data_IF_587782512594
#
_entry.id   IF_587782512594
#
_cell.length_a   1.000
_cell.length_b   1.000
_cell.length_c   1.000
_cell.angle_alpha   90.00
_cell.angle_beta   90.00
_cell.angle_gamma   90.00
#
_symmetry.space_group_name_H-M   'P 1'
#
loop_
_entity.id
_entity.type
_entity.pdbx_description
1 polymer ?
#
# COMPACT_ATOMS: atom_id res chain seq x y z
N UNK A 1 -4.49 3.62 -4.03
CA UNK A 1 -4.62 2.41 -4.56
C UNK A 1 -5.44 1.46 -3.52
N UNK A 2 -5.71 1.30 -2.52
CA UNK A 2 -6.17 0.24 -1.87
C UNK A 2 -8.02 0.30 -2.06
N UNK A 3 -8.15 1.39 -2.22
CA UNK A 3 -9.77 1.88 -2.88
C UNK A 3 -9.85 1.14 -4.20
N UNK A 4 -9.21 0.76 -4.50
CA UNK A 4 -9.06 -0.18 -6.25
C UNK A 4 -9.81 -1.16 -6.07
N UNK A 5 -9.03 -2.07 -4.90
CA UNK A 5 -9.30 -3.38 -4.27
C UNK A 5 -10.74 -3.74 -3.87
N UNK A 6 -11.50 -4.79 -4.77
CA UNK A 6 -12.61 -5.14 -4.48
C UNK A 6 -12.85 -7.22 -3.90
N UNK A 7 -11.70 -7.25 -3.15
CA UNK A 7 -11.28 -8.30 -3.04
C UNK A 7 -12.39 -8.90 -2.05
N UNK A 8 -13.22 -9.59 -2.21
CA UNK A 8 -14.39 -10.10 -0.80
C UNK A 8 -13.69 -10.55 -0.07
N UNK A 9 -12.68 -11.94 -0.84
CA UNK A 9 -12.41 -13.12 0.13
C UNK A 9 -10.65 -12.87 1.04
N UNK A 10 -10.49 -11.59 0.80
CA UNK A 10 -9.50 -11.29 1.69
C UNK A 10 -9.87 -10.30 2.93
N UNK A 11 -9.51 -10.49 4.26
CA UNK A 11 -9.44 -9.67 5.31
C UNK A 11 -8.80 -8.47 5.50
N UNK A 12 -7.61 -8.54 5.01
CA UNK A 12 -6.83 -7.10 4.59
C UNK A 12 -6.03 -6.82 3.72
N UNK A 13 -5.74 -5.88 2.86
CA UNK A 13 -5.60 -4.96 2.02
C UNK A 13 -4.19 -4.53 2.04
N UNK A 14 -3.68 -4.90 1.40
CA UNK A 14 -1.68 -4.67 1.35
C UNK A 14 -1.40 -4.06 -0.42
N UNK A 15 -1.62 -2.83 -0.50
CA UNK A 15 -0.68 -2.28 -1.70
C UNK A 15 0.14 -2.40 -1.61
N UNK A 16 1.02 -2.44 -2.87
CA UNK A 16 2.72 -2.87 -2.67
C UNK A 16 3.12 -1.85 -4.04
N UNK A 17 4.18 -0.57 -3.73
CA UNK A 17 4.27 0.33 -4.96
C UNK A 17 6.11 -0.14 -4.55
N UNK A 18 6.56 -0.10 -6.30
CA UNK A 18 7.74 -1.06 -6.28
C UNK A 18 8.95 0.06 -6.08
N UNK A 19 9.53 -0.05 -5.08
CA UNK A 19 10.46 0.91 -4.19
C UNK A 19 11.73 0.71 -4.79
N UNK A 20 12.23 0.10 -5.86
CA UNK A 20 13.46 -0.35 -6.59
C UNK A 20 14.07 -1.80 -5.65
N UNK A 21 14.96 -2.65 -6.10
CA UNK A 21 15.22 -4.01 -5.64
C UNK A 21 14.64 -4.68 -4.91
N UNK A 22 14.99 -4.88 -3.93
CA UNK A 22 13.89 -5.97 -2.70
C UNK A 22 12.96 -5.04 -2.12
N UNK A 23 12.52 -3.81 -2.16
CA UNK A 23 11.75 -2.79 -1.46
C UNK A 23 10.76 -2.79 -2.18
N UNK A 24 9.92 -2.05 -0.94
CA UNK A 24 7.92 -1.62 -1.51
C UNK A 24 7.78 -0.65 -0.67
N UNK A 25 6.96 0.15 -0.90
CA UNK A 25 6.53 1.13 -0.64
C UNK A 25 4.98 0.15 -0.33
N UNK A 26 4.93 0.09 1.37
CA UNK A 26 3.13 -0.39 1.15
C UNK A 26 2.58 -0.45 2.50
N UNK A 27 1.25 -0.46 2.97
CA UNK A 27 0.58 -0.02 3.89
C UNK A 27 -0.02 -1.31 3.89
N UNK A 28 -0.76 -1.25 5.84
CA UNK A 28 -2.07 -2.35 5.25
C UNK A 28 -3.20 -1.81 5.83
N UNK A 29 -4.48 -2.25 5.54
CA UNK A 29 -5.84 -1.63 5.64
C UNK A 29 -6.87 -2.68 5.89
N UNK A 30 -7.69 -2.20 6.66
CA UNK A 30 -9.01 -3.04 6.47
C UNK A 30 -9.62 -2.94 5.19
N UNK A 31 -10.75 -3.56 4.79
CA UNK A 31 -11.76 -3.03 4.32
C UNK A 31 -12.39 -2.21 3.68
N UNK A 32 -12.81 -1.55 4.81
CA UNK A 32 -13.09 0.06 5.13
C UNK A 32 -12.31 1.07 5.14
N UNK A 33 -10.88 0.60 4.37
CA UNK A 33 -9.96 1.40 4.64
C UNK A 33 -9.11 2.10 5.44
N UNK A 34 -9.57 1.46 6.80
CA UNK A 34 -8.60 2.14 8.11
C UNK A 34 -7.24 1.10 8.31
N UNK A 35 -6.58 1.84 8.30
CA UNK A 35 -5.10 1.38 8.74
C UNK A 35 -4.87 0.98 9.79
N UNK A 36 -4.46 -0.28 9.51
CA UNK A 36 -3.78 -1.68 10.17
C UNK A 36 -2.25 -1.31 10.48
N UNK A 37 -1.48 -0.94 9.44
CA UNK A 37 -0.42 -0.61 9.38
C UNK A 37 -0.04 0.70 8.70
N UNK A 38 1.17 1.59 8.51
CA UNK A 38 1.20 3.02 7.99
C UNK A 38 1.88 2.75 7.20
N UNK A 39 2.08 3.50 6.43
CA UNK A 39 2.48 3.74 5.22
C UNK A 39 4.01 3.71 5.44
N UNK A 40 4.75 3.01 4.57
CA UNK A 40 6.59 2.24 5.24
C UNK A 40 6.93 2.04 3.73
N UNK A 41 7.96 2.39 3.57
CA UNK A 41 9.21 1.62 2.98
C UNK A 41 9.15 -0.17 3.17
N UNK A 42 9.21 -1.15 2.50
CA UNK A 42 9.55 -2.24 3.40
C UNK A 42 10.96 -3.04 2.63
N UNK A 43 12.14 -3.60 3.07
CA UNK A 43 12.43 -4.50 2.38
C UNK A 43 11.88 -5.93 2.49
N UNK A 44 11.97 -6.50 1.30
CA UNK A 44 11.10 -7.90 1.46
C UNK A 44 11.58 -8.63 1.28
N UNK A 45 11.26 -9.51 2.74
CA UNK A 45 11.29 -11.04 3.02
C UNK A 45 10.40 -11.99 3.25
N UNK A 46 11.03 -13.55 3.58
CA UNK A 46 9.83 -14.64 3.93
C UNK A 46 8.89 -14.05 4.78
N UNK A 47 9.62 -12.77 5.85
CA UNK A 47 9.06 -12.96 7.55
C UNK A 47 8.37 -11.46 7.35
N UNK A 48 8.29 -11.07 6.31
CA UNK A 48 7.74 -9.57 6.15
C UNK A 48 6.46 -9.25 6.63
N UNK A 49 5.65 -10.13 6.31
CA UNK A 49 4.39 -9.98 7.04
C UNK A 49 3.72 -11.14 7.50
N UNK A 50 4.63 -11.78 8.26
CA UNK A 50 4.22 -13.07 9.35
C UNK A 50 3.16 -13.00 10.03
N UNK A 51 3.51 -12.07 11.19
CA UNK A 51 2.69 -11.27 11.98
C UNK A 51 0.86 -10.97 11.53
N UNK A 52 0.98 -10.36 10.61
CA UNK A 52 -0.74 -10.18 10.02
C UNK A 52 -0.95 -11.31 9.13
N UNK A 53 -0.44 -12.16 8.22
CA UNK A 53 -0.99 -13.26 8.07
C UNK A 53 -1.27 -14.45 8.73
N UNK A 54 -1.19 -14.57 9.97
CA UNK A 54 -0.90 -15.52 11.39
C UNK A 54 -2.41 -15.26 11.41
N UNK A 55 -3.47 -14.80 11.49
CA UNK A 55 -4.47 -14.27 11.66
C UNK A 55 -5.34 -13.84 10.97
N UNK A 56 -5.15 -13.54 9.55
CA UNK A 56 -5.76 -12.52 8.35
C UNK A 56 -5.44 -13.37 7.28
N UNK A 57 -6.43 -13.29 6.17
CA UNK A 57 -6.02 -13.39 4.68
C UNK A 57 -5.73 -12.00 4.39
N UNK A 58 -4.56 -12.07 3.63
CA UNK A 58 -4.36 -10.52 2.92
C UNK A 58 -4.46 -10.49 0.94
N UNK A 59 -4.44 -9.45 0.76
CA UNK A 59 -4.78 -9.67 -0.74
C UNK A 59 -3.47 -8.42 -0.95
N UNK A 60 -2.11 -8.95 -1.80
CA UNK A 60 -1.18 -8.13 -2.11
C UNK A 60 -1.28 -7.36 -3.68
N UNK A 61 -1.32 -7.00 -3.70
CA UNK A 61 -1.58 -5.82 -5.40
C UNK A 61 -0.94 -4.74 -5.09
N UNK A 62 -0.48 -4.11 -6.54
CA UNK A 62 0.22 -3.22 -7.19
C UNK A 62 1.42 -3.63 -7.76
N UNK A 63 2.30 -2.88 -8.50
CA UNK A 63 3.23 -3.17 -9.11
C UNK A 63 4.15 -3.85 -8.88
N UNK A 64 4.44 -3.47 -7.15
CA UNK A 64 5.40 -4.07 -6.02
C UNK A 64 4.97 -5.77 -5.70
N UNK A 65 4.09 -5.85 -5.91
CA UNK A 65 3.90 -7.17 -4.90
C UNK A 65 4.06 -8.41 -6.01
N UNK A 66 4.80 -8.60 -6.86
CA UNK A 66 5.44 -9.06 -8.09
C UNK A 66 6.70 -9.70 -7.61
N UNK A 67 7.11 -8.68 -6.53
CA UNK A 67 8.73 -9.24 -6.29
C UNK A 67 8.17 -9.89 -4.58
N UNK A 68 6.94 -9.49 -4.06
CA UNK A 68 7.06 -10.74 -2.59
C UNK A 68 5.99 -11.66 -3.30
N UNK A 69 5.43 -11.85 -4.46
CA UNK A 69 4.60 -12.71 -4.88
C UNK A 69 5.81 -13.98 -5.11
N UNK A 70 7.21 -13.89 -5.45
CA UNK A 70 8.32 -14.52 -6.03
C UNK A 70 8.86 -15.51 -4.32
N UNK A 71 8.26 -14.77 -3.57
CA UNK A 71 9.26 -15.35 -1.83
C UNK A 71 8.35 -15.74 -1.50
N UNK A 72 6.98 -15.45 -1.38
CA UNK A 72 5.69 -16.22 -0.52
C UNK A 72 4.72 -16.67 -1.09
N UNK A 73 4.69 -18.35 -0.47
CA UNK A 73 3.91 -19.19 -0.45
C UNK A 73 2.91 -19.64 -0.33
N UNK A 74 2.78 -19.35 0.82
CA UNK A 74 1.50 -19.62 1.94
C UNK A 74 0.45 -18.81 1.98
N UNK A 75 -0.70 -18.67 2.13
CA UNK A 75 -1.62 -17.72 2.72
C UNK A 75 -1.45 -16.22 2.12
N UNK A 76 -1.32 -16.13 1.08
CA UNK A 76 -1.32 -14.70 0.45
C UNK A 76 -1.80 -14.74 -0.96
N UNK A 77 -3.19 -14.22 -0.69
CA UNK A 77 -3.90 -13.77 -2.19
C UNK A 77 -3.08 -12.33 -2.98
N UNK A 78 -2.94 -12.58 -4.71
CA UNK A 78 -1.89 -11.97 -5.44
C UNK A 78 -3.43 -11.33 -6.35
N UNK A 79 -3.39 -10.05 -6.67
CA UNK A 79 -4.20 -9.55 -7.48
C UNK A 79 -3.30 -8.42 -8.72
N UNK A 80 -3.77 -8.23 -9.55
CA UNK A 80 -3.61 -7.52 -10.59
C UNK A 80 -4.35 -6.15 -10.83
N UNK A 81 -4.12 -5.60 -9.34
CA UNK A 81 -4.98 -4.05 -9.29
C UNK A 81 -4.02 -2.91 -9.63
N UNK A 82 -4.41 -2.02 -10.36
CA UNK A 82 -3.17 -0.75 -10.54
C UNK A 82 -3.99 0.18 -9.91
N UNK A 83 -3.12 1.38 -9.90
CA UNK A 83 -3.57 2.64 -9.63
C UNK A 83 -4.54 3.07 -10.45
N UNK A 84 -6.02 3.55 -10.22
CA UNK A 84 -6.69 4.36 -11.47
C UNK A 84 -6.91 5.92 -10.84
N UNK A 85 -7.22 6.48 -11.25
CA UNK A 85 -7.94 8.27 -10.84
C UNK A 85 -9.76 7.35 -10.28
N UNK A 86 -10.04 6.88 -11.06
CA UNK A 86 -11.41 6.43 -10.81
C UNK A 86 -11.84 5.85 -9.23
N UNK A 87 -10.84 5.28 -8.83
CA UNK A 87 -10.64 5.02 -7.51
C UNK A 87 -10.41 6.00 -6.96
N UNK A 88 -10.12 7.18 -6.96
CA UNK A 88 -9.83 7.96 -6.16
C UNK A 88 -11.24 8.91 -5.90
N UNK A 89 -12.38 8.93 -6.53
CA UNK A 89 -13.33 9.79 -6.43
C UNK A 89 -13.81 9.98 -5.48
N UNK A 90 -14.20 8.84 -5.04
CA UNK A 90 -14.98 8.64 -3.15
C UNK A 90 -14.07 9.52 -2.37
N UNK A 91 -13.33 9.39 -2.22
CA UNK A 91 -12.19 9.93 -1.19
C UNK A 91 -12.00 10.98 -1.24
N UNK A 92 -12.19 11.66 -2.57
CA UNK A 92 -12.20 12.83 -2.95
C UNK A 92 -12.80 13.43 -2.51
N UNK A 93 -14.26 13.02 -2.52
CA UNK A 93 -15.72 13.80 -2.59
C UNK A 93 -16.05 13.90 -1.21
N UNK A 94 -15.10 12.93 -0.28
CA UNK A 94 -15.38 12.84 1.39
C UNK A 94 -14.47 14.22 1.66
N UNK A 95 -13.73 13.95 1.07
CA UNK A 95 -12.31 15.33 1.51
C UNK A 95 -12.86 16.63 1.20
N UNK A 96 -13.86 16.65 -0.09
CA UNK A 96 -13.40 18.21 -0.53
C UNK A 96 -14.86 18.46 0.23
N UNK A 97 -15.72 17.54 0.80
CA UNK A 97 -17.30 17.95 1.35
C UNK A 97 -16.95 18.55 3.28
N UNK A 98 -15.77 17.66 3.69
CA UNK A 98 -15.36 17.76 4.48
C UNK A 98 -14.44 19.39 4.95
N UNK A 99 -14.46 19.75 3.82
CA UNK A 99 -13.40 21.01 3.52
C UNK A 99 -12.02 20.84 4.01
N UNK A 100 -11.19 19.50 4.03
CA UNK A 100 -10.23 18.85 3.89
C UNK A 100 -9.19 19.19 2.84
N UNK A 101 -9.08 20.42 2.64
CA UNK A 101 -8.35 21.28 1.26
C UNK A 101 -6.62 21.01 2.10
N UNK A 102 -5.34 20.86 0.87
CA UNK A 102 -4.02 21.48 1.49
C UNK A 102 -4.22 22.82 0.66
N UNK A 103 -3.11 23.54 1.67
CA UNK A 103 -2.88 24.47 1.05
C UNK A 103 -1.62 24.52 -0.35
N UNK A 104 -1.96 25.61 -0.73
CA UNK A 104 -0.71 24.73 -2.19
C UNK A 104 0.65 25.27 -1.90
N UNK A 105 1.12 26.04 -1.00
CA UNK A 105 2.59 26.36 -0.44
C UNK A 105 3.26 24.85 0.31
N UNK A 106 1.95 24.83 0.98
CA UNK A 106 2.33 23.43 1.96
C UNK A 106 1.97 21.78 1.20
N UNK A 107 1.74 21.99 0.46
CA UNK A 107 1.06 20.13 -0.50
C UNK A 107 2.64 19.77 -0.63
N UNK A 108 3.28 18.90 0.15
CA UNK A 108 4.17 17.90 -0.24
C UNK A 108 3.84 16.30 -0.58
N UNK A 109 4.96 16.15 -0.74
CA UNK A 109 4.55 14.58 -1.20
C UNK A 109 5.05 13.72 0.48
N UNK A 110 4.55 12.61 -0.20
CA UNK A 110 5.15 11.88 1.50
C UNK A 110 6.40 11.61 1.39
N UNK A 111 7.41 11.71 2.10
CA UNK A 111 8.55 11.06 1.98
C UNK A 111 8.48 9.89 2.99
N UNK A 112 8.92 8.80 2.37
CA UNK A 112 9.18 7.77 3.34
C UNK A 112 10.44 6.73 2.80
N UNK A 113 11.45 7.36 2.47
CA UNK A 113 12.56 7.04 2.67
C UNK A 113 13.28 8.55 3.02
N UNK A 114 14.74 8.41 3.78
CA UNK A 114 15.45 9.45 4.21
C UNK A 114 16.09 9.79 2.36
N UNK A 115 16.18 10.94 2.23
CA UNK A 115 16.95 11.73 1.46
C UNK A 115 18.74 11.16 1.15
N UNK A 116 18.95 10.32 -0.07
CA UNK A 116 20.07 10.19 -0.47
C UNK A 116 21.00 11.02 -0.99
N UNK A 117 22.07 11.62 0.04
CA UNK A 117 22.88 12.88 -0.32
C UNK A 117 24.53 11.64 -0.73
N UNK A 118 24.99 11.58 -2.15
CA UNK A 118 25.85 10.73 -2.77
C UNK A 118 26.79 11.92 -1.42
N UNK A 119 27.86 11.28 -0.86
CA UNK A 119 29.60 12.51 -0.51
C UNK A 119 29.99 12.76 -1.73
N UNK A 120 30.60 13.86 -1.43
CA UNK A 120 31.51 14.29 -2.27
C UNK A 120 32.52 13.77 -2.30
#
# INVERSE_FOLDING_TARGET
MANAAKEDSADLLCPMIDARRMEVFTAIYTKELEIVKEPAAITLNENSFTEYLSNNSICFFGNGSNKFKAIEKTQAFFSDIKADASSMISLSEISFTEKKLADLAYAEPLYLKEFYTPAK
#
